data_IF_497582853327
#
_entry.id   IF_497582853327
#
_cell.length_a   1.000
_cell.length_b   1.000
_cell.length_c   1.000
_cell.angle_alpha   90.00
_cell.angle_beta   90.00
_cell.angle_gamma   90.00
#
_symmetry.space_group_name_H-M   'P 1'
#
loop_
_entity.id
_entity.type
_entity.pdbx_description
1 polymer ?
#
# COMPACT_ATOMS: atom_id res chain seq x y z
N UNK A 1 2.01 -12.96 6.79
CA UNK A 1 0.75 -12.69 7.20
C UNK A 1 -0.26 -13.41 6.08
N UNK A 2 -0.69 -13.68 6.69
CA UNK A 2 -2.31 -14.32 5.48
C UNK A 2 -3.38 -13.88 5.67
N UNK A 3 -4.16 -13.21 5.11
CA UNK A 3 -5.64 -12.83 5.18
C UNK A 3 -6.17 -12.99 4.50
N UNK A 4 -7.82 -13.53 4.23
CA UNK A 4 -8.83 -13.66 3.46
C UNK A 4 -9.78 -12.75 3.76
N UNK A 5 -10.59 -11.87 2.70
CA UNK A 5 -11.74 -10.87 2.80
C UNK A 5 -12.57 -11.53 1.98
N UNK A 6 -14.09 -11.25 2.57
CA UNK A 6 -14.63 -12.10 1.72
C UNK A 6 -15.86 -10.84 1.86
N UNK A 7 -16.74 -10.37 0.77
CA UNK A 7 -17.32 -9.20 0.25
C UNK A 7 -18.32 -9.78 -0.65
N UNK A 8 -19.95 -9.85 -0.05
CA UNK A 8 -20.78 -10.07 -0.48
C UNK A 8 -21.36 -8.99 -1.23
N UNK A 9 -21.25 -8.64 -2.41
CA UNK A 9 -21.60 -7.17 -3.23
C UNK A 9 -23.13 -7.44 -4.07
N UNK A 10 -24.16 -7.18 -3.47
CA UNK A 10 -25.76 -7.23 -4.10
C UNK A 10 -26.21 -5.66 -4.37
N UNK A 11 -26.63 -5.67 -5.52
CA UNK A 11 -27.29 -4.70 -6.29
C UNK A 11 -28.33 -4.85 -6.61
N UNK A 12 -29.42 -5.00 -6.83
CA UNK A 12 -30.05 -5.33 -7.68
C UNK A 12 -31.07 -4.60 -8.63
N UNK A 13 -30.71 -3.17 -8.10
CA UNK A 13 -30.87 -2.49 -9.71
C UNK A 13 -30.04 -2.48 -10.93
N UNK A 14 -28.84 -3.25 -10.31
CA UNK A 14 -27.85 -3.44 -10.94
C UNK A 14 -27.44 -4.64 -11.59
N UNK A 15 -28.49 -5.39 -11.20
CA UNK A 15 -28.29 -7.29 -11.75
C UNK A 15 -27.11 -7.90 -10.43
N UNK A 16 -26.43 -7.30 -9.91
CA UNK A 16 -25.20 -7.21 -9.51
C UNK A 16 -25.52 -8.58 -8.02
N UNK A 17 -25.20 -9.74 -8.21
CA UNK A 17 -25.23 -10.56 -6.98
C UNK A 17 -24.22 -11.34 -7.29
N UNK A 18 -22.99 -10.97 -6.69
CA UNK A 18 -21.90 -12.18 -6.99
C UNK A 18 -21.07 -11.89 -5.19
N UNK A 19 -20.41 -12.59 -4.53
CA UNK A 19 -19.61 -12.78 -3.86
C UNK A 19 -17.67 -13.10 -4.30
N UNK A 20 -17.15 -12.24 -3.38
CA UNK A 20 -15.67 -12.09 -3.75
C UNK A 20 -14.85 -12.33 -2.67
N UNK A 21 -14.28 -13.05 -3.46
CA UNK A 21 -12.72 -13.39 -2.39
C UNK A 21 -11.54 -12.75 -2.47
N UNK A 22 -11.28 -11.93 -1.81
CA UNK A 22 -9.72 -11.44 -1.72
C UNK A 22 -8.64 -12.08 -0.47
N UNK A 23 -7.19 -12.73 -1.34
CA UNK A 23 -6.39 -13.59 -0.61
C UNK A 23 -4.84 -12.24 -0.59
N UNK A 24 -4.95 -11.97 1.23
CA UNK A 24 -3.80 -11.24 1.04
C UNK A 24 -2.62 -11.91 1.44
N UNK A 25 -1.22 -12.35 1.24
CA UNK A 25 0.14 -12.59 1.89
C UNK A 25 1.43 -12.52 1.57
N UNK A 26 1.68 -12.38 2.75
CA UNK A 26 3.23 -11.86 2.86
C UNK A 26 3.89 -12.49 3.80
N UNK A 27 4.24 -13.65 3.44
CA UNK A 27 4.66 -14.81 4.09
C UNK A 27 6.43 -14.72 5.02
N UNK A 28 7.05 -13.70 4.45
CA UNK A 28 8.03 -12.94 5.19
C UNK A 28 8.38 -11.95 5.16
N UNK A 29 8.39 -10.68 6.09
CA UNK A 29 8.85 -9.46 6.20
C UNK A 29 10.42 -9.72 6.73
N UNK A 30 11.12 -9.63 6.24
CA UNK A 30 12.77 -9.42 6.47
C UNK A 30 13.30 -8.62 6.93
N UNK A 31 13.88 -8.09 8.10
CA UNK A 31 14.37 -7.07 9.13
C UNK A 31 15.74 -7.03 9.65
N UNK A 32 16.68 -6.41 9.44
CA UNK A 32 17.93 -6.59 9.91
C UNK A 32 18.53 -5.13 10.38
N UNK A 33 18.62 -5.13 11.46
CA UNK A 33 19.57 -3.86 12.61
C UNK A 33 20.58 -4.53 13.25
N UNK A 34 21.49 -2.95 12.73
CA UNK A 34 23.03 -3.20 13.37
C UNK A 34 22.93 -1.98 14.29
N UNK A 35 24.07 -1.83 14.97
CA UNK A 35 24.94 -0.71 15.70
C UNK A 35 26.08 -1.27 16.17
N UNK A 36 26.90 0.63 15.87
CA UNK A 36 28.36 0.03 16.10
C UNK A 36 28.37 1.18 16.69
N UNK A 37 29.22 1.41 18.32
CA UNK A 37 29.35 2.34 19.31
C UNK A 37 30.88 2.17 19.46
N UNK A 38 31.38 4.01 19.17
CA UNK A 38 33.00 4.23 19.30
C UNK A 38 32.52 5.49 19.98
N UNK A 39 32.86 5.49 21.40
CA UNK A 39 32.87 7.07 22.23
C UNK A 39 31.49 7.46 21.92
N UNK A 40 31.61 9.04 21.95
CA UNK A 40 29.95 9.59 21.83
C UNK A 40 29.16 9.44 20.59
N UNK A 41 29.75 8.77 19.74
CA UNK A 41 29.36 8.21 18.20
C UNK A 41 28.71 6.76 18.06
N UNK A 42 27.34 6.45 17.59
CA UNK A 42 26.90 5.50 17.14
C UNK A 42 26.71 5.08 15.80
N UNK A 43 27.36 4.41 14.99
CA UNK A 43 26.71 3.99 13.72
C UNK A 43 25.58 3.15 13.77
N UNK A 44 24.61 3.16 13.13
CA UNK A 44 23.67 2.23 12.70
C UNK A 44 23.06 2.13 11.76
N UNK A 45 22.45 0.72 11.16
CA UNK A 45 22.00 0.43 10.26
C UNK A 45 20.61 -0.51 10.25
N UNK A 46 20.36 -0.19 9.33
CA UNK A 46 18.91 -0.65 8.87
C UNK A 46 18.56 -1.24 7.88
N UNK A 47 18.39 -2.88 7.69
CA UNK A 47 17.46 -3.28 6.23
C UNK A 47 15.75 -4.09 6.66
N UNK A 48 14.85 -3.47 5.66
CA UNK A 48 13.85 -4.06 5.42
C UNK A 48 12.71 -3.70 4.77
N UNK A 49 11.29 -4.52 4.55
CA UNK A 49 10.72 -3.37 4.07
C UNK A 49 9.49 -2.82 4.60
N UNK A 50 9.45 -2.03 4.75
CA UNK A 50 8.97 -0.43 5.10
C UNK A 50 7.54 0.28 4.74
N UNK A 51 7.02 -0.96 3.68
CA UNK A 51 5.92 -0.69 2.57
C UNK A 51 5.60 -1.72 1.69
N UNK A 52 4.15 -1.67 1.48
CA UNK A 52 3.91 -2.46 0.92
C UNK A 52 2.53 -3.39 1.11
N UNK A 53 1.63 -4.57 0.75
CA UNK A 53 1.07 -5.56 1.82
C UNK A 53 1.62 -6.60 1.16
N UNK A 54 2.61 -6.84 0.84
CA UNK A 54 2.48 -8.13 -0.14
C UNK A 54 2.06 -8.85 -1.46
N UNK A 55 1.52 -9.59 -1.69
CA UNK A 55 0.69 -10.51 -2.52
C UNK A 55 -0.92 -10.25 -2.16
N UNK A 56 -1.82 -9.35 -3.27
CA UNK A 56 -3.05 -9.98 -3.59
C UNK A 56 -3.48 -10.66 -4.36
N UNK A 57 -4.76 -11.46 -4.54
CA UNK A 57 -5.13 -12.11 -5.11
C UNK A 57 -6.61 -12.32 -5.30
N UNK A 58 -7.24 -11.83 -6.37
CA UNK A 58 -8.89 -11.56 -6.53
C UNK A 58 -9.32 -12.44 -7.53
N UNK A 59 -9.48 -13.98 -7.09
CA UNK A 59 -9.51 -15.03 -8.53
C UNK A 59 -11.01 -14.58 -9.01
N UNK A 60 -12.00 -13.83 -8.27
CA UNK A 60 -12.87 -13.73 -8.87
C UNK A 60 -13.67 -12.03 -9.20
N UNK A 61 -12.44 -11.25 -9.43
CA UNK A 61 -12.48 -9.81 -9.38
C UNK A 61 -12.42 -9.17 -8.34
N UNK A 62 -12.72 -7.74 -8.69
CA UNK A 62 -13.21 -6.71 -7.36
C UNK A 62 -14.85 -6.34 -8.61
N UNK A 63 -15.22 -5.85 -6.85
CA UNK A 63 -16.97 -5.20 -6.77
C UNK A 63 -16.42 -4.41 -8.30
N UNK A 64 -15.81 -3.28 -8.27
CA UNK A 64 -15.68 -2.22 -9.02
C UNK A 64 -15.44 -2.25 -10.65
N UNK A 65 -14.77 -3.29 -10.90
CA UNK A 65 -14.73 -3.73 -12.31
C UNK A 65 -16.30 -4.53 -12.91
N UNK A 66 -16.92 -5.13 -11.39
CA UNK A 66 -18.05 -5.36 -12.05
C UNK A 66 -18.69 -4.02 -12.63
N UNK A 67 -19.03 -3.28 -11.33
CA UNK A 67 -19.58 -2.32 -11.57
C UNK A 67 -19.24 -1.30 -12.81
N UNK A 68 -18.02 -1.22 -13.16
CA UNK A 68 -17.30 -0.57 -14.15
C UNK A 68 -18.05 -1.37 -15.95
N UNK A 69 -18.38 -2.58 -16.02
CA UNK A 69 -18.69 -3.36 -16.97
C UNK A 69 -20.67 -2.92 -17.38
N UNK A 70 -20.93 -3.40 -15.73
CA UNK A 70 -22.83 -3.24 -15.41
C UNK A 70 -22.91 -1.62 -16.63
N UNK A 71 -21.99 -0.66 -15.84
CA UNK A 71 -22.32 0.61 -16.11
C UNK A 71 -21.70 0.63 -17.49
N UNK A 72 -21.20 0.27 -17.77
CA UNK A 72 -20.23 0.82 -19.04
C UNK A 72 -21.36 -0.25 -20.46
N UNK A 73 -21.72 -1.87 -20.57
CA UNK A 73 -22.78 -2.48 -20.95
C UNK A 73 -24.17 -1.53 -21.03
N UNK A 74 -24.70 -1.11 -19.73
CA UNK A 74 -26.18 -0.57 -19.66
C UNK A 74 -26.20 0.58 -20.48
N UNK A 75 -25.01 1.40 -20.50
CA UNK A 75 -25.49 2.43 -20.95
C UNK A 75 -25.54 2.32 -22.51
N UNK A 76 -24.88 1.37 -23.07
CA UNK A 76 -25.48 0.51 -24.03
C UNK A 76 -26.69 0.02 -24.42
N UNK A 77 -27.60 -0.27 -23.50
CA UNK A 77 -28.69 -0.74 -23.22
C UNK A 77 -28.38 -2.01 -22.97
N UNK A 78 -27.56 -2.77 -22.66
CA UNK A 78 -27.19 -4.13 -22.63
C UNK A 78 -27.69 -4.80 -20.99
N UNK A 79 -28.10 -5.34 -21.12
CA UNK A 79 -28.88 -6.07 -19.73
C UNK A 79 -27.62 -6.75 -19.31
N UNK A 80 -27.81 -6.61 -17.78
CA UNK A 80 -26.57 -7.81 -16.96
C UNK A 80 -27.01 -9.23 -17.04
N UNK A 81 -28.07 -9.40 -17.17
CA UNK A 81 -28.38 -10.55 -17.25
C UNK A 81 -28.20 -11.21 -19.09
N UNK A 82 -27.55 -10.81 -19.91
CA UNK A 82 -27.56 -10.73 -21.27
C UNK A 82 -26.24 -10.94 -21.71
N UNK A 83 -25.03 -11.31 -20.43
CA UNK A 83 -23.73 -11.43 -20.78
C UNK A 83 -23.55 -12.02 -19.82
N UNK A 84 -22.38 -12.77 -19.58
CA UNK A 84 -21.60 -13.16 -18.65
C UNK A 84 -19.91 -12.53 -18.57
N UNK A 85 -19.84 -12.23 -17.46
CA UNK A 85 -18.57 -11.69 -16.42
C UNK A 85 -18.07 -12.35 -15.79
N UNK A 86 -16.42 -12.48 -16.33
CA UNK A 86 -15.15 -13.28 -15.85
C UNK A 86 -14.41 -12.56 -15.73
N UNK A 87 -13.61 -12.03 -14.03
CA UNK A 87 -12.56 -11.44 -13.93
C UNK A 87 -11.78 -12.07 -13.14
N UNK A 88 -10.12 -11.98 -13.04
CA UNK A 88 -9.11 -12.37 -11.67
C UNK A 88 -8.56 -10.72 -11.75
N UNK A 89 -7.53 -10.73 -10.80
CA UNK A 89 -7.02 -9.30 -10.48
C UNK A 89 -6.08 -10.26 -9.47
N UNK A 90 -5.00 -9.81 -9.48
CA UNK A 90 -3.43 -10.64 -8.71
C UNK A 90 -2.62 -8.80 -8.57
N UNK A 91 -2.46 -8.54 -7.51
CA UNK A 91 -1.56 -7.46 -7.20
C UNK A 91 -0.44 -7.53 -6.45
N UNK A 92 1.00 -7.30 -6.07
CA UNK A 92 2.11 -7.46 -5.61
C UNK A 92 2.47 -5.70 -5.21
N UNK A 93 3.19 -5.26 -3.72
CA UNK A 93 3.87 -3.96 -3.20
C UNK A 93 4.60 -4.64 -2.39
N UNK A 94 6.00 -4.14 -2.53
CA UNK A 94 6.99 -3.98 -1.40
C UNK A 94 7.88 -2.62 -1.68
N UNK A 95 8.18 -2.21 -0.30
CA UNK A 95 8.68 -1.19 -0.79
C UNK A 95 10.30 -1.40 0.20
N UNK A 96 11.62 -2.13 -0.41
CA UNK A 96 12.53 -2.33 0.37
C UNK A 96 13.39 -1.16 0.68
N UNK A 97 14.20 -0.98 1.98
CA UNK A 97 14.67 -0.10 2.46
C UNK A 97 15.88 -0.31 3.28
N UNK A 98 17.08 0.81 3.00
CA UNK A 98 18.41 0.43 3.36
C UNK A 98 18.48 1.72 4.14
N UNK A 99 18.40 1.43 5.89
CA UNK A 99 18.92 2.78 6.46
C UNK A 99 20.40 3.23 7.31
N UNK A 100 20.58 3.96 6.77
CA UNK A 100 21.97 4.52 7.78
C UNK A 100 22.05 5.90 8.73
N UNK A 101 22.96 5.62 9.70
CA UNK A 101 22.54 7.20 9.92
C UNK A 101 23.66 7.11 11.56
N UNK A 102 24.02 8.42 12.17
CA UNK A 102 24.76 8.43 13.05
C UNK A 102 24.27 9.03 14.38
N UNK A 103 24.32 8.88 15.20
CA UNK A 103 23.81 9.06 16.67
C UNK A 103 25.12 9.78 17.18
N UNK A 104 24.95 10.75 17.37
CA UNK A 104 26.03 11.68 18.68
C UNK A 104 25.04 12.09 20.08
N UNK A 105 26.24 11.55 21.10
CA UNK A 105 25.72 11.55 22.44
C UNK A 105 26.47 13.32 22.49
N UNK A 106 25.37 13.98 22.56
CA UNK A 106 25.26 15.72 22.69
C UNK A 106 25.94 15.78 23.88
N UNK A 107 25.28 15.35 24.91
CA UNK A 107 25.62 15.26 26.30
C UNK A 107 24.80 13.89 27.10
N UNK A 108 25.22 13.96 28.71
CA UNK A 108 24.96 12.79 29.52
C UNK A 108 23.18 12.43 29.26
N UNK A 109 22.18 13.32 29.02
CA UNK A 109 21.00 13.19 28.63
C UNK A 109 20.20 13.16 27.06
N UNK A 110 21.29 13.82 26.46
CA UNK A 110 20.71 14.58 25.00
C UNK A 110 21.68 13.48 24.43
N UNK A 111 21.18 12.89 22.84
CA UNK A 111 21.24 12.08 21.83
C UNK A 111 20.73 13.06 20.75
N UNK A 112 21.27 13.13 19.51
CA UNK A 112 21.19 13.73 18.37
C UNK A 112 21.01 12.50 16.86
N UNK A 113 20.35 12.93 16.51
CA UNK A 113 20.66 11.52 15.47
C UNK A 113 20.40 12.23 14.22
N UNK A 114 21.35 11.76 12.91
CA UNK A 114 20.80 12.23 11.09
C UNK A 114 21.60 10.89 10.50
N UNK A 115 20.40 10.71 9.62
CA UNK A 115 20.70 9.77 8.82
C UNK A 115 19.50 10.00 7.08
N UNK A 116 20.32 8.43 6.56
CA UNK A 116 19.25 8.54 5.53
C UNK A 116 18.45 7.19 4.84
N UNK A 117 17.81 7.24 4.37
CA UNK A 117 16.53 5.71 3.66
C UNK A 117 16.73 6.25 2.29
N UNK A 118 17.17 4.93 1.89
CA UNK A 118 16.81 4.64 0.17
C UNK A 118 15.89 3.48 0.17
N UNK A 119 14.78 3.82 -0.67
CA UNK A 119 13.78 2.94 -0.58
C UNK A 119 13.49 2.57 -2.14
N UNK A 120 13.09 1.25 -2.25
CA UNK A 120 13.32 0.90 -3.74
C UNK A 120 11.68 0.23 -3.46
N UNK A 121 10.85 0.69 -4.62
CA UNK A 121 9.67 0.27 -4.76
C UNK A 121 9.35 -0.94 -6.20
N UNK A 122 9.07 -1.65 -6.14
CA UNK A 122 8.72 -3.14 -6.41
C UNK A 122 7.34 -3.48 -6.48
N UNK A 123 6.18 -3.54 -7.87
CA UNK A 123 5.30 -3.66 -7.80
C UNK A 123 4.61 -4.28 -9.02
N UNK A 124 3.61 -4.41 -8.96
CA UNK A 124 2.81 -4.93 -10.72
C UNK A 124 1.54 -5.06 -10.19
N UNK A 125 0.75 -5.23 -11.12
CA UNK A 125 -0.55 -5.52 -11.54
C UNK A 125 -0.74 -6.84 -12.75
N UNK A 126 -1.51 -7.69 -12.50
CA UNK A 126 -1.78 -9.05 -13.79
C UNK A 126 -3.44 -9.22 -13.41
N UNK A 127 -3.92 -9.10 -14.36
CA UNK A 127 -5.57 -9.36 -14.32
C UNK A 127 -6.03 -9.04 -16.01
N UNK A 128 -7.41 -9.93 -15.98
CA UNK A 128 -8.06 -10.05 -16.74
C UNK A 128 -9.90 -9.81 -16.61
N UNK A 129 -10.03 -9.07 -17.99
CA UNK A 129 -11.72 -8.99 -16.91
C UNK A 129 -12.41 -9.32 -18.61
N UNK A 130 -13.04 -9.95 -18.62
CA UNK A 130 -14.37 -10.70 -20.08
C UNK A 130 -15.55 -10.69 -19.89
N UNK A 131 -16.36 -10.21 -20.21
CA UNK A 131 -17.70 -9.86 -20.54
C UNK A 131 -18.08 -10.14 -22.09
N UNK A 132 -18.82 -11.78 -22.02
CA UNK A 132 -19.24 -12.41 -23.35
C UNK A 132 -20.51 -12.33 -23.39
N UNK A 133 -20.99 -12.16 -24.21
CA UNK A 133 -23.02 -12.23 -24.63
C UNK A 133 -23.17 -13.77 -24.47
N UNK A 134 -24.09 -14.16 -23.38
CA UNK A 134 -24.61 -15.13 -23.13
C UNK A 134 -25.97 -15.52 -23.29
N UNK A 135 -26.60 -15.17 -24.68
CA UNK A 135 -27.51 -15.10 -25.64
C UNK A 135 -27.33 -14.29 -26.69
N UNK A 136 -27.58 -14.35 -28.08
CA UNK A 136 -27.99 -13.93 -28.88
C UNK A 136 -28.69 -12.28 -28.96
N UNK A 137 -27.97 -11.47 -29.19
CA UNK A 137 -28.93 -9.96 -28.45
C UNK A 137 -28.84 -9.29 -29.91
N UNK A 138 -29.85 -8.69 -30.50
CA UNK A 138 -30.34 -7.72 -31.67
C UNK A 138 -29.90 -6.70 -31.50
N UNK A 139 -29.62 -6.07 -32.50
CA UNK A 139 -28.64 -4.71 -32.45
C UNK A 139 -29.56 -3.66 -32.92
N UNK A 140 -29.97 -2.39 -32.31
CA UNK A 140 -30.87 -1.13 -32.98
C UNK A 140 -30.80 -0.98 -34.25
N UNK A 141 -29.66 -1.23 -34.55
CA UNK A 141 -29.19 -0.82 -36.02
C UNK A 141 -29.35 -1.88 -37.03
N UNK A 142 -29.96 -3.18 -36.84
CA UNK A 142 -30.06 -4.35 -37.58
C UNK A 142 -28.59 -5.62 -37.25
N UNK A 143 -28.78 -6.44 -37.37
CA UNK A 143 -28.43 -7.31 -37.02
C UNK A 143 -27.65 -7.70 -35.71
N UNK A 144 -27.15 -9.06 -35.24
CA UNK A 144 -27.42 -9.65 -33.91
C UNK A 144 -25.65 -10.12 -33.43
N UNK A 145 -25.14 -9.79 -32.38
CA UNK A 145 -24.53 -10.11 -31.72
C UNK A 145 -24.61 -11.77 -30.99
N UNK A 146 -23.94 -12.80 -31.66
CA UNK A 146 -24.05 -13.89 -31.24
C UNK A 146 -23.36 -14.27 -30.29
N UNK A 147 -23.66 -15.07 -29.59
CA UNK A 147 -23.56 -15.25 -27.90
C UNK A 147 -21.99 -15.95 -28.54
N UNK A 148 -21.29 -15.93 -27.13
CA UNK A 148 -20.31 -16.08 -27.02
C UNK A 148 -18.59 -14.76 -27.18
N UNK A 149 -19.59 -14.00 -28.17
CA UNK A 149 -19.12 -12.20 -28.55
C UNK A 149 -18.37 -11.68 -27.48
N UNK A 150 -17.31 -11.11 -27.37
CA UNK A 150 -16.34 -10.69 -26.50
C UNK A 150 -17.44 -8.95 -26.95
N UNK A 151 -18.20 -8.74 -26.11
CA UNK A 151 -18.39 -7.10 -25.39
C UNK A 151 -17.85 -6.26 -24.79
N UNK A 152 -16.65 -6.86 -23.81
CA UNK A 152 -15.41 -6.06 -23.53
C UNK A 152 -14.71 -7.15 -22.93
N UNK A 153 -13.50 -6.40 -22.94
CA UNK A 153 -12.16 -7.58 -22.81
C UNK A 153 -11.22 -5.86 -22.05
N UNK A 154 -10.54 -6.73 -21.21
CA UNK A 154 -9.30 -5.45 -20.69
C UNK A 154 -8.43 -6.91 -20.32
N UNK A 155 -7.20 -7.23 -20.40
CA UNK A 155 -5.91 -7.27 -20.20
C UNK A 155 -4.88 -6.30 -19.65
N UNK A 156 -3.95 -6.94 -18.62
CA UNK A 156 -2.94 -6.39 -18.01
C UNK A 156 -1.63 -6.71 -17.28
N UNK A 157 -0.88 -6.67 -17.78
CA UNK A 157 0.43 -7.17 -17.13
C UNK A 157 1.26 -6.23 -16.97
N UNK A 158 1.21 -5.29 -16.06
CA UNK A 158 2.34 -4.36 -15.70
C UNK A 158 3.04 -4.61 -14.76
N UNK A 159 4.47 -3.89 -14.54
CA UNK A 159 5.14 -3.99 -13.54
C UNK A 159 5.66 -3.19 -13.01
N UNK A 160 5.62 -2.48 -11.90
CA UNK A 160 6.27 -1.14 -11.73
C UNK A 160 7.14 -1.13 -10.98
N UNK A 161 8.28 -0.45 -10.75
CA UNK A 161 9.42 0.32 -9.91
C UNK A 161 9.66 1.65 -9.79
N UNK A 162 10.50 1.71 -8.78
CA UNK A 162 10.72 3.27 -8.27
C UNK A 162 11.86 3.28 -7.10
N UNK A 163 12.19 4.39 -6.98
CA UNK A 163 13.71 4.62 -6.41
C UNK A 163 13.17 6.39 -5.59
N UNK A 164 13.13 5.99 -4.33
CA UNK A 164 13.10 7.34 -3.33
C UNK A 164 14.20 7.22 -2.10
N UNK A 165 14.54 8.39 -1.55
CA UNK A 165 15.65 8.69 -0.33
C UNK A 165 14.70 9.79 0.40
N UNK A 166 14.82 9.18 1.80
CA UNK A 166 14.07 9.97 2.61
C UNK A 166 15.33 10.42 3.65
N UNK A 167 15.46 11.74 3.86
CA UNK A 167 15.98 12.40 5.07
C UNK A 167 15.85 11.39 6.54
N UNK A 168 16.44 11.45 7.47
CA UNK A 168 15.77 11.34 8.89
C UNK A 168 16.77 12.08 9.38
N UNK A 169 16.25 13.05 10.74
CA UNK A 169 16.98 13.29 12.01
C UNK A 169 16.03 12.70 13.11
N UNK A 170 16.72 12.72 14.41
CA UNK A 170 15.76 12.37 15.53
C UNK A 170 16.68 12.93 16.31
N UNK A 171 15.90 12.85 18.02
CA UNK A 171 16.75 12.82 19.02
C UNK A 171 16.23 12.42 20.27
N UNK A 172 16.72 11.74 21.23
CA UNK A 172 16.34 11.85 22.49
C UNK A 172 17.22 12.00 23.82
N UNK A 173 16.11 12.55 24.78
CA UNK A 173 16.82 12.77 26.04
C UNK A 173 16.23 11.93 27.21
N UNK A 174 17.09 11.80 27.74
CA UNK A 174 16.78 10.65 29.19
C UNK A 174 17.40 11.40 30.02
N UNK A 175 16.09 11.22 30.71
CA UNK A 175 16.17 12.09 31.94
C UNK A 175 15.90 11.24 33.15
N UNK A 176 16.73 10.70 33.78
CA UNK A 176 16.37 9.66 34.87
C UNK A 176 15.26 8.45 34.40
N UNK A 177 14.14 8.49 34.98
CA UNK A 177 13.46 7.25 34.29
C UNK A 177 12.82 8.05 33.51
N UNK A 178 12.60 8.56 33.05
CA UNK A 178 12.01 9.66 31.79
C UNK A 178 12.98 9.65 31.04
N UNK A 179 12.77 8.74 29.60
CA UNK A 179 12.85 9.17 27.72
C UNK A 179 12.02 9.56 27.12
N UNK A 180 12.53 10.86 26.33
CA UNK A 180 11.67 11.24 25.31
C UNK A 180 12.17 11.06 23.81
N UNK A 181 11.56 10.35 22.85
CA UNK A 181 12.33 10.19 21.68
C UNK A 181 11.51 11.29 20.83
N UNK A 182 12.22 11.74 19.74
CA UNK A 182 11.50 12.85 18.39
C UNK A 182 12.73 12.08 17.19
N UNK A 183 11.73 12.11 16.35
CA UNK A 183 12.06 11.91 14.79
C UNK A 183 11.16 12.06 13.94
N UNK A 184 11.60 12.56 13.25
CA UNK A 184 11.48 13.15 11.62
C UNK A 184 11.82 12.83 10.39
N UNK A 185 10.72 12.10 9.84
CA UNK A 185 10.90 11.25 8.24
C UNK A 185 10.66 12.43 7.60
N UNK A 186 11.87 13.02 6.10
CA UNK A 186 11.32 13.70 5.63
C UNK A 186 9.99 13.22 4.37
N UNK A 187 9.69 13.91 3.14
CA UNK A 187 9.01 13.38 2.84
C UNK A 187 9.67 12.99 1.45
N UNK A 188 9.61 11.34 1.01
CA UNK A 188 10.49 10.58 -0.41
C UNK A 188 9.50 11.17 -1.28
N UNK A 189 10.36 11.67 -2.55
CA UNK A 189 9.64 11.83 -3.45
C UNK A 189 9.95 10.21 -4.22
N UNK A 190 9.08 9.96 -4.73
CA UNK A 190 9.16 8.44 -5.34
C UNK A 190 7.99 8.47 -6.42
N UNK A 191 9.11 8.32 -7.50
CA UNK A 191 8.33 7.94 -8.63
C UNK A 191 8.20 6.36 -9.25
N UNK A 192 6.67 5.84 -9.42
CA UNK A 192 6.80 4.83 -10.33
C UNK A 192 6.51 4.46 -11.57
N UNK A 193 7.29 3.98 -12.13
CA UNK A 193 7.62 3.63 -13.62
C UNK A 193 7.05 2.49 -14.21
N UNK A 194 6.27 2.23 -14.59
CA UNK A 194 5.78 0.89 -15.59
C UNK A 194 6.20 0.43 -16.46
N UNK A 195 6.31 -0.93 -16.34
CA UNK A 195 6.97 -1.58 -17.76
C UNK A 195 5.77 -2.65 -17.85
N UNK A 196 5.33 -2.25 -18.82
CA UNK A 196 4.02 -2.99 -19.20
C UNK A 196 4.08 -4.12 -20.63
N UNK A 197 3.87 -5.51 -20.49
CA UNK A 197 3.91 -6.01 -21.42
C UNK A 197 2.66 -6.30 -21.82
N UNK A 198 1.91 -6.69 -21.33
CA UNK A 198 0.58 -6.31 -21.58
C UNK A 198 -0.49 -5.26 -21.44
N UNK A 199 -1.35 -4.53 -22.36
CA UNK A 199 -2.06 -3.53 -22.00
C UNK A 199 -3.30 -3.36 -23.01
N UNK A 200 -4.38 -4.13 -23.28
CA UNK A 200 -4.99 -3.97 -23.58
C UNK A 200 -6.73 -3.64 -23.48
N UNK A 201 -7.51 -2.68 -23.91
CA UNK A 201 -8.59 -2.20 -23.78
C UNK A 201 -9.43 -2.78 -24.42
N UNK A 202 -10.59 -3.75 -25.07
CA UNK A 202 -11.73 -3.91 -25.89
C UNK A 202 -12.99 -3.65 -25.88
N UNK A 203 -13.60 -3.40 -26.55
CA UNK A 203 -15.22 -3.19 -26.66
C UNK A 203 -15.68 -3.24 -27.95
N UNK A 204 -17.00 -3.77 -27.67
CA UNK A 204 -17.43 -4.06 -29.23
C UNK A 204 -17.74 -2.94 -29.45
N UNK A 205 -17.78 -2.52 -31.10
CA UNK A 205 -18.07 -1.16 -31.78
C UNK A 205 -17.15 -0.39 -31.68
N UNK A 206 -15.93 -0.59 -30.90
CA UNK A 206 -14.67 0.43 -30.55
C UNK A 206 -13.49 0.10 -31.10
N UNK A 207 -12.67 0.46 -31.50
CA UNK A 207 -11.07 0.58 -32.17
C UNK A 207 -10.67 0.22 -30.22
N UNK A 208 -9.40 -1.27 -30.29
CA UNK A 208 -8.85 -1.52 -29.22
C UNK A 208 -7.70 -0.31 -28.67
N UNK A 209 -7.93 -0.02 -27.81
CA UNK A 209 -7.05 0.62 -26.99
C UNK A 209 -6.32 0.35 -25.99
N UNK A 210 -5.47 1.62 -24.96
CA UNK A 210 -5.15 0.69 -24.17
C UNK A 210 -5.43 1.49 -22.28
N UNK A 211 -5.59 1.44 -21.53
CA UNK A 211 -5.26 1.57 -20.02
C UNK A 211 -4.46 2.52 -20.06
N UNK A 212 -4.25 4.20 -19.78
CA UNK A 212 -3.88 5.24 -20.38
C UNK A 212 -2.95 4.84 -19.11
N UNK A 213 -3.10 4.37 -17.75
CA UNK A 213 -2.47 4.94 -16.58
C UNK A 213 -0.88 3.37 -15.84
N UNK A 214 -1.46 2.85 -16.95
CA UNK A 214 -1.05 1.54 -17.61
C UNK A 214 0.25 1.22 -18.40
N UNK A 215 0.18 2.73 -19.40
CA UNK A 215 1.04 1.99 -20.78
C UNK A 215 2.41 2.44 -19.93
N UNK A 216 3.00 1.71 -21.12
CA UNK A 216 4.74 1.75 -21.03
C UNK A 216 5.40 3.11 -20.88
N UNK A 217 6.18 2.87 -19.80
CA UNK A 217 7.14 3.88 -19.48
C UNK A 217 6.29 5.10 -18.73
N UNK A 218 4.98 5.01 -18.24
CA UNK A 218 4.41 6.13 -18.05
C UNK A 218 4.63 5.95 -16.50
N UNK A 219 5.63 7.08 -15.83
CA UNK A 219 5.72 7.76 -14.82
C UNK A 219 4.61 8.04 -13.95
N UNK A 220 4.76 7.98 -12.62
CA UNK A 220 3.45 8.57 -11.19
C UNK A 220 4.54 8.95 -10.29
N UNK A 221 3.81 9.41 -9.54
CA UNK A 221 4.46 10.00 -8.08
C UNK A 221 3.73 8.48 -7.10
N UNK A 222 4.05 8.39 -6.41
CA UNK A 222 3.94 7.91 -5.58
C UNK A 222 4.52 7.66 -3.97
N UNK A 223 4.61 9.33 -3.67
CA UNK A 223 5.67 9.47 -2.78
C UNK A 223 4.97 9.00 -1.04
N UNK A 224 6.17 8.36 -0.23
CA UNK A 224 6.34 7.99 0.80
C UNK A 224 6.04 9.68 2.09
N UNK A 225 5.13 9.79 2.65
CA UNK A 225 4.50 10.67 3.66
C UNK A 225 5.97 11.16 3.97
N UNK A 226 6.57 12.64 4.98
CA UNK A 226 6.84 12.78 5.86
C UNK A 226 6.01 12.36 6.76
N UNK A 227 6.80 11.74 8.03
CA UNK A 227 6.38 11.25 9.64
C UNK A 227 7.06 11.93 10.27
N UNK A 228 6.21 12.54 11.35
CA UNK A 228 6.95 12.79 12.66
C UNK A 228 6.37 12.31 13.97
N UNK A 229 7.15 11.12 14.45
CA UNK A 229 7.07 10.25 15.96
C UNK A 229 7.59 10.95 17.02
N UNK A 230 6.76 11.55 17.86
CA UNK A 230 7.13 11.83 19.17
C UNK A 230 6.86 10.42 20.33
N UNK A 231 7.94 10.74 20.87
CA UNK A 231 7.31 9.53 21.76
C UNK A 231 7.86 9.32 23.39
N UNK A 232 7.41 9.06 24.41
CA UNK A 232 7.73 9.21 25.96
C UNK A 232 7.47 8.03 26.27
N UNK A 233 8.15 7.55 27.37
CA UNK A 233 8.78 6.40 27.93
C UNK A 233 9.14 6.61 29.26
N UNK A 234 8.51 5.73 30.40
CA UNK A 234 8.89 6.14 31.75
C UNK A 234 8.66 4.88 32.44
N UNK A 235 10.16 4.67 33.68
CA UNK A 235 10.49 3.53 34.09
C UNK A 235 9.56 3.56 35.34
N UNK A 236 8.63 3.26 35.33
CA UNK A 236 8.15 3.28 37.32
C UNK A 236 8.90 2.36 38.27
N UNK A 237 9.26 1.06 37.55
CA UNK A 237 10.23 0.38 38.31
C UNK A 237 11.42 -0.37 37.84
N UNK A 238 12.33 -0.75 38.18
CA UNK A 238 13.33 -1.07 37.38
C UNK A 238 13.13 -2.61 36.59
N UNK A 239 11.63 -3.25 36.67
CA UNK A 239 11.37 -4.29 35.70
C UNK A 239 10.35 -3.91 35.14
N UNK A 240 9.75 -2.72 35.47
CA UNK A 240 8.70 -2.51 34.88
C UNK A 240 8.59 -0.92 34.03
N UNK A 241 8.09 -0.65 32.43
CA UNK A 241 7.87 0.55 31.54
C UNK A 241 7.41 0.40 30.79
N UNK A 242 6.17 1.49 31.08
CA UNK A 242 5.49 1.63 30.07
C UNK A 242 5.73 2.92 28.99
N UNK A 243 5.25 3.24 27.29
CA UNK A 243 5.30 3.88 26.58
C UNK A 243 3.94 4.50 25.73
N UNK A 244 3.82 5.92 25.69
CA UNK A 244 3.04 6.70 24.43
C UNK A 244 3.67 7.35 23.60
N UNK A 245 3.08 7.24 22.27
CA UNK A 245 3.70 7.42 21.02
C UNK A 245 2.85 8.10 20.45
N UNK A 246 3.23 9.12 20.00
CA UNK A 246 2.14 10.29 18.35
C UNK A 246 3.24 9.85 17.46
N UNK A 247 2.62 9.50 16.18
CA UNK A 247 2.81 9.78 14.71
C UNK A 247 1.69 10.52 14.10
N UNK A 248 2.14 11.47 13.13
CA UNK A 248 1.66 12.05 12.30
C UNK A 248 2.42 11.58 10.78
N UNK A 249 1.57 11.57 9.71
CA UNK A 249 1.87 12.00 8.43
C UNK A 249 1.21 12.32 7.47
N UNK A 250 1.88 13.15 6.97
CA UNK A 250 1.49 14.23 5.90
C UNK A 250 0.96 13.47 4.60
N UNK A 251 0.10 12.56 4.20
CA UNK A 251 -0.46 11.87 3.39
C UNK A 251 -1.21 12.91 2.29
N UNK A 252 -1.53 13.96 2.83
CA UNK A 252 -2.10 15.67 1.53
C UNK A 252 -1.30 15.50 1.04
N UNK A 253 -0.11 15.53 1.55
CA UNK A 253 1.16 16.63 0.44
C UNK A 253 1.95 15.40 -0.19
N UNK A 254 1.93 14.22 0.35
CA UNK A 254 2.34 13.10 -0.21
C UNK A 254 2.00 12.76 -1.99
N UNK A 255 2.82 13.66 -2.77
CA UNK A 255 2.29 13.08 -4.07
C UNK A 255 1.57 11.60 -4.28
N UNK A 256 0.54 11.54 -5.68
CA UNK A 256 -0.40 9.96 -5.94
C UNK A 256 -0.71 10.55 -7.31
N UNK A 257 -0.38 9.60 -7.67
CA UNK A 257 -1.38 9.12 -9.05
C UNK A 257 -2.41 9.89 -9.41
N UNK A 258 -2.61 10.91 -10.77
CA UNK A 258 -3.65 11.71 -10.36
C UNK A 258 -4.53 12.63 -9.77
N UNK A 259 -3.30 12.71 -8.90
CA UNK A 259 -2.90 13.85 -7.85
C UNK A 259 -4.43 13.60 -6.87
N UNK A 260 -4.52 12.23 -6.38
CA UNK A 260 -5.62 11.40 -5.50
C UNK A 260 -5.28 12.01 -4.41
N UNK A 261 -4.29 12.68 -3.32
CA UNK A 261 -3.78 12.99 -2.47
C UNK A 261 -4.78 14.32 -2.41
N UNK A 262 -4.79 15.10 -3.34
CA UNK A 262 -5.56 16.22 -2.82
C UNK A 262 -7.28 16.05 -2.67
N UNK A 263 -7.82 14.78 -2.42
CA UNK A 263 -8.96 14.51 -2.08
C UNK A 263 -8.50 14.67 -0.54
N UNK A 264 -7.80 14.61 0.09
CA UNK A 264 -7.43 14.36 1.41
C UNK A 264 -7.81 15.71 2.23
N UNK A 265 -8.72 15.45 3.04
CA UNK A 265 -8.68 16.77 4.04
C UNK A 265 -7.52 17.29 5.34
N UNK A 266 -7.28 16.33 5.48
CA UNK A 266 -6.25 15.95 6.59
C UNK A 266 -4.82 15.05 6.18
N UNK A 267 -3.60 14.99 7.22
CA UNK A 267 -3.27 13.95 7.13
C UNK A 267 -3.83 12.94 8.19
N UNK A 268 -3.07 11.54 8.24
CA UNK A 268 -2.97 10.44 9.14
C UNK A 268 -2.33 10.88 10.51
N UNK A 269 -3.12 10.49 12.20
CA UNK A 269 -2.68 10.42 13.19
C UNK A 269 -3.12 9.17 13.61
N UNK A 270 -1.86 8.63 14.33
CA UNK A 270 -1.54 7.49 14.80
C UNK A 270 -1.26 7.80 16.40
N UNK A 271 -1.58 7.15 17.34
CA UNK A 271 -1.37 7.21 18.84
C UNK A 271 -1.33 5.82 19.33
N UNK A 272 -0.01 5.33 20.10
CA UNK A 272 0.49 4.07 20.47
C UNK A 272 0.55 3.97 21.98
N UNK A 273 0.40 3.10 22.44
CA UNK A 273 0.33 2.51 23.88
C UNK A 273 1.25 1.60 24.20
N UNK A 274 2.13 1.14 24.91
CA UNK A 274 2.74 0.05 25.42
C UNK A 274 2.92 -0.33 26.91
N UNK A 275 3.31 -1.52 27.23
CA UNK A 275 3.43 -1.20 28.63
C UNK A 275 4.93 -2.79 28.32
N UNK A 276 6.13 -2.98 29.37
CA UNK A 276 7.20 -3.93 29.23
C UNK A 276 7.57 -4.36 30.40
N UNK A 277 7.51 -5.73 30.45
CA UNK A 277 7.61 -6.30 31.55
C UNK A 277 9.25 -7.28 31.82
N UNK A 278 9.77 -7.17 32.50
CA UNK A 278 10.95 -8.17 32.77
C UNK A 278 10.82 -9.05 33.90
N UNK A 279 10.24 -9.96 33.47
CA UNK A 279 9.58 -11.30 34.27
C UNK A 279 11.00 -11.75 34.84
N UNK A 280 11.81 -12.35 34.20
CA UNK A 280 13.05 -13.09 34.41
C UNK A 280 14.07 -11.19 34.49
N UNK A 281 15.38 -11.77 34.49
CA UNK A 281 16.80 -10.82 34.07
C UNK A 281 16.71 -11.92 32.08
N UNK A 282 16.25 -13.05 32.00
CA UNK A 282 16.08 -13.57 30.46
C UNK A 282 14.92 -13.31 29.91
N UNK A 283 13.88 -13.18 30.58
CA UNK A 283 12.48 -13.13 29.96
C UNK A 283 11.92 -11.70 30.01
N UNK A 284 11.94 -10.89 29.17
CA UNK A 284 10.94 -9.75 29.49
C UNK A 284 9.34 -9.74 27.87
N UNK A 285 8.15 -9.40 28.66
CA UNK A 285 7.14 -9.30 28.38
C UNK A 285 7.04 -8.02 27.67
N UNK A 286 6.16 -7.79 26.71
CA UNK A 286 5.39 -6.76 26.24
C UNK A 286 4.11 -6.66 25.61
N UNK A 287 3.46 -5.51 25.39
CA UNK A 287 1.65 -5.57 25.32
C UNK A 287 1.72 -4.05 25.12
N UNK A 288 1.05 -3.72 23.60
CA UNK A 288 0.93 -2.49 23.06
C UNK A 288 -0.27 -2.78 21.94
N UNK A 289 -0.93 -1.10 21.93
CA UNK A 289 -2.08 -1.06 20.80
C UNK A 289 -1.71 -0.20 20.15
N UNK A 290 -2.38 0.16 19.15
CA UNK A 290 -2.59 1.70 18.39
C UNK A 290 -3.95 1.58 17.51
N UNK A 291 -4.06 2.47 17.64
CA UNK A 291 -5.46 3.45 17.03
C UNK A 291 -5.42 4.65 16.05
#
# INVERSE_FOLDING_TARGET
AFQTRNIDASCEGLGLNKYYEGKASAPVIPSLFAAYKTGDWTLSGFFGITGGGGKASFDDGLPMFDAMVIGGLGAQKIPSNAYSLKSYMDGKQYIYSVQLGLTYKATDWLSVFAGGRMNYFTGGYQGALNASAATNLPLPTGGTITTGTELIGIDLDCSQTGWGFTPVIGLDAKLGKLNIGAKYEFMTNLNIENSTKENSLRMIGAAESELADYKHGVNTPNDIPSMLSVAVAYEFIPVLRASVEYHFFDDKNAGMANGKQKFLTKGTNEYLAGIEWDVTKQLTVSCGGQI
#
